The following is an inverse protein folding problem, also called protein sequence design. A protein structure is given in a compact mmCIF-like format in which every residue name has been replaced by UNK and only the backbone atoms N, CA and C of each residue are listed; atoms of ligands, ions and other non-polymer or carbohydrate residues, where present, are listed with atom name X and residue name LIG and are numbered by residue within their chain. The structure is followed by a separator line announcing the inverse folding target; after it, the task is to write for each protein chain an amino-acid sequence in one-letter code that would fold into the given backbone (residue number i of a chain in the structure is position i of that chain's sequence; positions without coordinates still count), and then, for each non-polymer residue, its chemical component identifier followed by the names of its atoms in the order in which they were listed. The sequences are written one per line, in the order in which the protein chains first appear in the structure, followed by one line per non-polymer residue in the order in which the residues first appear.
data_IF_567930443520
#
_entry.id   IF_567930443520
#
_cell.length_a   1.000
_cell.length_b   1.000
_cell.length_c   1.000
_cell.angle_alpha   90.00
_cell.angle_beta   90.00
_cell.angle_gamma   90.00
#
_symmetry.space_group_name_H-M   'P 1'
#
loop_
_entity.id
_entity.type
_entity.pdbx_description
1 polymer ?
#
# COMPACT_ATOMS: atom_id res chain seq x y z
N UNK A 1 -19.97 18.88 11.13
CA UNK A 1 -18.72 18.14 10.73
C UNK A 1 -17.88 19.62 9.82
N UNK A 2 -17.15 20.15 10.49
CA UNK A 2 -16.07 20.73 9.71
C UNK A 2 -15.34 20.56 8.64
N UNK A 3 -15.74 20.78 6.99
CA UNK A 3 -15.44 20.36 5.97
C UNK A 3 -13.79 20.93 5.50
N UNK A 4 -13.38 21.98 6.31
CA UNK A 4 -12.18 22.37 5.68
C UNK A 4 -10.92 21.77 6.70
N UNK A 5 -10.18 21.27 6.05
CA UNK A 5 -8.81 20.72 6.80
C UNK A 5 -7.84 21.74 7.59
N UNK A 6 -6.91 21.06 8.62
CA UNK A 6 -5.89 21.81 9.35
C UNK A 6 -5.14 22.77 8.39
N UNK A 7 -5.09 24.09 9.11
CA UNK A 7 -4.03 25.00 8.40
C UNK A 7 -2.15 24.33 7.64
N UNK A 8 -2.15 23.25 9.14
CA UNK A 8 -0.87 22.15 9.09
C UNK A 8 -1.56 21.69 7.85
N UNK A 9 -2.68 21.05 7.71
CA UNK A 9 -2.61 20.19 6.59
C UNK A 9 -2.55 20.72 5.06
N UNK A 10 -3.08 22.03 5.17
CA UNK A 10 -3.47 23.22 3.95
C UNK A 10 -1.82 23.09 3.75
N UNK A 11 -1.05 23.46 4.53
CA UNK A 11 0.61 23.69 4.17
C UNK A 11 1.20 22.43 3.46
N UNK A 12 0.70 21.49 4.66
CA UNK A 12 1.42 20.37 3.72
C UNK A 12 1.51 20.13 2.25
N UNK A 13 -0.38 20.08 2.19
CA UNK A 13 -0.71 19.82 0.43
C UNK A 13 -0.03 21.05 0.05
N UNK A 14 -0.23 22.08 -0.17
CA UNK A 14 0.65 22.99 -1.11
C UNK A 14 2.22 22.64 -1.40
N UNK A 15 3.04 22.28 -0.46
CA UNK A 15 4.18 21.90 -0.18
C UNK A 15 4.01 20.24 -1.24
N UNK A 16 3.17 19.42 -1.25
CA UNK A 16 3.52 18.23 -1.26
C UNK A 16 2.64 18.24 -3.01
N UNK A 17 2.20 19.37 -3.29
CA UNK A 17 1.72 19.40 -4.99
C UNK A 17 2.56 19.72 -5.48
N UNK A 18 3.27 20.91 -5.12
CA UNK A 18 4.87 21.56 -5.71
C UNK A 18 5.69 20.31 -5.86
N UNK A 19 5.78 19.48 -4.59
CA UNK A 19 7.15 18.37 -4.93
C UNK A 19 6.64 17.68 -6.02
N UNK A 20 5.03 17.23 -5.91
CA UNK A 20 4.49 16.43 -7.35
C UNK A 20 4.88 16.66 -8.72
N UNK A 21 4.47 18.42 -8.93
CA UNK A 21 4.78 19.02 -9.59
C UNK A 21 6.00 19.19 -10.30
N UNK A 22 7.44 19.69 -9.32
CA UNK A 22 8.59 19.72 -9.53
C UNK A 22 9.45 18.05 -9.93
N UNK A 23 9.08 17.04 -9.26
CA UNK A 23 9.83 16.16 -9.23
C UNK A 23 9.21 15.11 -9.59
N UNK A 24 7.86 14.80 -9.00
CA UNK A 24 7.33 13.47 -9.46
C UNK A 24 6.98 13.43 -10.75
N UNK A 25 5.70 13.36 -11.49
CA UNK A 25 5.06 14.15 -12.63
C UNK A 25 6.12 14.23 -13.79
N UNK A 26 7.11 14.91 -13.99
CA UNK A 26 8.11 15.18 -14.89
C UNK A 26 9.16 13.72 -15.10
N UNK A 27 9.51 12.97 -13.86
CA UNK A 27 10.06 11.89 -14.01
C UNK A 27 9.48 10.54 -13.81
N UNK A 28 8.15 10.29 -14.38
CA UNK A 28 7.55 9.26 -14.48
C UNK A 28 7.99 8.69 -15.77
N UNK A 29 8.47 8.84 -16.85
CA UNK A 29 8.95 8.24 -18.16
C UNK A 29 10.33 7.87 -17.79
N UNK A 30 11.09 8.55 -16.72
CA UNK A 30 12.59 8.28 -16.70
C UNK A 30 12.30 7.21 -15.88
N UNK A 31 11.35 7.01 -14.14
CA UNK A 31 11.36 6.09 -14.04
C UNK A 31 11.16 4.52 -14.53
N UNK A 32 10.60 4.51 -15.43
CA UNK A 32 10.07 3.56 -16.09
C UNK A 32 11.45 3.15 -17.14
N UNK A 33 11.95 3.70 -17.93
CA UNK A 33 12.67 3.43 -18.57
C UNK A 33 14.32 3.06 -17.67
N UNK A 34 14.52 3.66 -16.22
CA UNK A 34 15.57 2.88 -15.37
C UNK A 34 14.98 1.78 -15.02
N UNK A 35 13.74 0.96 -14.57
CA UNK A 35 13.42 -0.04 -14.79
C UNK A 35 14.17 -1.06 -15.89
N UNK A 36 13.29 -0.66 -16.66
CA UNK A 36 13.41 -1.75 -17.73
C UNK A 36 15.44 -1.56 -18.30
N UNK A 37 15.68 -0.53 -18.03
CA UNK A 37 17.31 -0.56 -18.18
C UNK A 37 17.95 -1.28 -17.52
N UNK A 38 17.55 -1.34 -15.95
CA UNK A 38 17.87 -2.70 -14.74
C UNK A 38 17.88 -3.45 -15.11
N UNK A 39 17.17 -3.62 -15.75
CA UNK A 39 16.79 -5.56 -16.69
C UNK A 39 17.38 -5.55 -17.35
N UNK A 40 17.62 -4.50 -18.49
CA UNK A 40 18.38 -5.38 -19.51
C UNK A 40 20.00 -4.92 -19.48
N UNK A 41 20.30 -4.25 -18.81
CA UNK A 41 22.10 -3.83 -18.41
C UNK A 41 22.40 -4.40 -17.62
N UNK A 42 21.59 -4.48 -16.09
CA UNK A 42 22.52 -4.83 -14.77
C UNK A 42 21.75 -6.38 -14.89
N UNK A 43 20.98 -7.20 -15.80
CA UNK A 43 19.99 -8.58 -15.48
C UNK A 43 19.28 -8.23 -14.44
N UNK A 44 19.02 -7.57 -13.52
CA UNK A 44 18.23 -7.38 -12.42
C UNK A 44 17.39 -5.90 -12.43
N UNK A 45 16.06 -6.42 -13.01
CA UNK A 45 15.09 -4.86 -12.74
C UNK A 45 14.39 -5.04 -11.28
N UNK A 46 14.78 -5.80 -10.44
CA UNK A 46 14.51 -5.45 -9.06
C UNK A 46 15.20 -4.14 -8.38
N UNK A 47 16.56 -3.74 -9.03
CA UNK A 47 17.30 -2.48 -8.11
C UNK A 47 16.75 -1.62 -8.12
N UNK A 48 16.82 -1.03 -6.56
CA UNK A 48 16.27 0.44 -6.23
C UNK A 48 16.71 1.64 -7.35
N UNK A 49 15.59 2.54 -7.89
CA UNK A 49 16.23 3.34 -8.86
C UNK A 49 16.43 4.24 -8.42
N UNK A 50 17.48 4.81 -8.75
CA UNK A 50 18.16 6.14 -8.59
C UNK A 50 17.54 7.51 -8.13
N UNK A 51 16.12 7.46 -9.27
CA UNK A 51 15.17 8.84 -9.14
C UNK A 51 14.65 8.57 -7.68
N UNK A 52 14.16 7.55 -7.43
CA UNK A 52 13.42 7.62 -6.01
C UNK A 52 15.01 7.90 -5.21
N UNK A 53 15.77 7.02 -4.48
CA UNK A 53 16.53 7.12 -3.84
C UNK A 53 17.19 8.79 -3.78
N UNK A 54 17.68 9.65 -5.14
CA UNK A 54 17.94 10.70 -5.22
C UNK A 54 16.42 11.99 -4.55
N UNK A 55 15.54 11.61 -5.05
CA UNK A 55 13.90 12.58 -4.57
C UNK A 55 13.90 12.48 -2.97
N UNK A 56 14.19 11.29 -1.74
CA UNK A 56 13.70 10.69 -0.94
C UNK A 56 14.66 12.14 0.21
N UNK A 57 16.00 12.38 -0.04
CA UNK A 57 16.73 13.89 0.88
C UNK A 57 15.92 15.01 0.53
N UNK A 58 15.06 14.64 -0.93
CA UNK A 58 14.78 16.25 -1.21
C UNK A 58 13.24 16.09 -0.74
N UNK A 59 12.25 15.31 -0.28
CA UNK A 59 11.43 15.04 0.66
C UNK A 59 11.73 15.44 2.00
N UNK A 60 12.30 14.66 2.33
CA UNK A 60 12.78 14.63 3.76
C UNK A 60 13.64 16.27 4.13
N UNK A 61 14.45 16.95 3.49
CA UNK A 61 14.62 18.50 3.85
C UNK A 61 13.34 19.56 3.76
N UNK A 62 12.33 19.00 2.92
CA UNK A 62 10.71 19.76 2.90
C UNK A 62 10.09 19.83 3.71
N UNK A 63 10.38 18.38 4.81
CA UNK A 63 8.89 17.73 5.74
C UNK A 63 7.86 17.08 5.53
N UNK A 64 8.65 16.42 4.14
CA UNK A 64 7.75 15.62 3.47
C UNK A 64 7.87 14.56 3.76
N UNK A 65 8.07 13.81 5.14
CA UNK A 65 8.67 12.47 4.91
C UNK A 65 7.85 12.03 6.47
N UNK A 66 7.44 9.86 6.22
CA UNK A 66 7.12 9.60 7.01
C UNK A 66 5.39 10.46 7.72
N UNK A 67 5.01 10.96 7.04
CA UNK A 67 3.52 11.72 7.14
C UNK A 67 2.64 10.88 7.01
N UNK A 68 2.27 9.50 7.59
CA UNK A 68 1.60 8.10 7.90
C UNK A 68 1.65 8.18 9.20
N UNK A 69 2.99 8.14 9.96
CA UNK A 69 2.80 8.03 11.18
C UNK A 69 2.12 8.28 12.05
N UNK A 70 1.30 8.09 12.86
CA UNK A 70 0.53 8.89 13.80
C UNK A 70 1.37 9.51 15.12
N UNK A 71 1.03 10.20 15.72
CA UNK A 71 1.47 10.92 16.75
C UNK A 71 2.15 9.76 18.13
N UNK A 72 3.54 9.97 18.03
CA UNK A 72 3.88 9.01 19.02
C UNK A 72 5.79 9.56 19.61
N UNK A 73 5.96 8.82 20.06
CA UNK A 73 7.62 9.01 20.95
C UNK A 73 8.44 9.12 19.51
N UNK A 74 8.34 8.97 18.53
CA UNK A 74 9.17 8.80 17.41
C UNK A 74 9.05 9.81 16.50
N UNK A 75 7.86 10.18 16.98
CA UNK A 75 6.86 10.89 16.01
C UNK A 75 6.13 12.04 16.58
N UNK A 76 6.63 12.84 16.83
CA UNK A 76 5.98 13.86 17.95
C UNK A 76 5.07 14.67 16.90
N UNK A 77 5.47 15.10 16.03
CA UNK A 77 4.86 15.93 15.14
C UNK A 77 4.11 15.07 13.57
N UNK A 78 3.61 13.77 14.58
CA UNK A 78 2.41 12.76 13.57
C UNK A 78 1.10 13.18 13.43
N UNK A 79 0.82 13.01 11.99
CA UNK A 79 -0.48 13.46 11.75
C UNK A 79 -1.72 12.34 12.46
N UNK A 80 -2.83 13.23 12.09
CA UNK A 80 -3.98 12.36 12.45
C UNK A 80 -4.00 11.74 11.22
N UNK A 81 -4.80 10.52 11.57
CA UNK A 81 -5.72 9.89 9.56
C UNK A 81 -6.40 10.76 9.08
N UNK A 82 -7.03 12.07 9.51
CA UNK A 82 -7.98 12.64 8.66
C UNK A 82 -6.88 13.84 8.15
N UNK A 83 -5.95 14.06 8.96
CA UNK A 83 -4.81 15.14 8.43
C UNK A 83 -4.04 14.58 7.20
N UNK A 84 -3.55 13.59 7.30
CA UNK A 84 -2.77 12.47 6.10
C UNK A 84 -3.91 12.10 4.81
N UNK A 85 -4.90 11.57 5.35
CA UNK A 85 -5.77 11.16 4.01
C UNK A 85 -5.75 11.99 2.64
N UNK A 86 -5.74 13.86 2.50
CA UNK A 86 -5.82 14.47 1.48
C UNK A 86 -4.32 14.40 0.94
N UNK A 87 -3.17 13.95 1.39
CA UNK A 87 -1.90 13.99 1.48
C UNK A 87 -1.09 12.17 0.88
N UNK A 88 -2.23 11.29 1.26
CA UNK A 88 -1.83 9.88 0.77
C UNK A 88 -2.50 10.27 -0.89
N UNK A 89 -4.15 10.94 -1.04
CA UNK A 89 -4.71 11.34 -2.22
C UNK A 89 -3.56 11.67 -3.62
N UNK A 90 -3.15 12.69 -2.96
CA UNK A 90 -2.13 13.81 -3.56
C UNK A 90 -0.97 12.28 -3.95
N UNK A 91 -0.24 11.75 -3.44
CA UNK A 91 0.67 10.84 -3.60
C UNK A 91 0.13 9.82 -4.67
N UNK A 92 -0.61 9.01 -4.24
CA UNK A 92 -1.45 8.17 -4.96
C UNK A 92 -1.63 8.44 -6.44
N UNK A 93 -1.91 9.36 -7.04
CA UNK A 93 -1.72 9.79 -8.13
C UNK A 93 -0.96 9.37 -9.16
N UNK A 94 0.79 8.84 -8.55
CA UNK A 94 2.00 8.32 -9.14
C UNK A 94 2.09 6.97 -8.03
N UNK A 95 1.89 6.02 -8.94
CA UNK A 95 2.29 4.63 -8.12
C UNK A 95 3.55 4.67 -7.44
N UNK A 96 4.43 5.14 -7.89
CA UNK A 96 5.60 4.89 -6.80
C UNK A 96 5.72 6.25 -6.10
N UNK A 97 4.75 7.49 -5.99
CA UNK A 97 5.36 8.23 -5.78
C UNK A 97 5.42 8.70 -3.98
N UNK A 98 4.62 7.38 -3.27
CA UNK A 98 4.62 7.30 -2.04
C UNK A 98 5.94 7.33 -1.16
N UNK A 99 6.78 6.02 -1.99
CA UNK A 99 7.47 5.62 -1.65
C UNK A 99 8.64 6.78 -1.73
N UNK A 100 8.93 7.76 -2.09
CA UNK A 100 9.73 9.37 -2.27
C UNK A 100 9.63 9.76 -0.55
N UNK A 101 8.33 9.37 -0.55
CA UNK A 101 8.10 10.05 1.10
C UNK A 101 8.10 9.10 2.28
N UNK A 102 8.68 7.76 1.85
CA UNK A 102 8.35 6.49 3.26
C UNK A 102 6.83 6.50 3.85
N UNK A 103 6.31 6.59 2.54
CA UNK A 103 5.05 6.69 3.12
C UNK A 103 4.18 5.49 2.26
N UNK A 104 4.92 4.31 1.37
CA UNK A 104 4.70 3.31 0.59
C UNK A 104 3.88 2.39 1.81
N UNK A 105 3.16 1.54 1.20
CA UNK A 105 2.91 -0.04 1.71
C UNK A 105 3.93 -0.95 1.22
N UNK A 106 4.21 -2.19 1.91
CA UNK A 106 3.19 -2.36 2.95
C UNK A 106 4.51 -1.49 4.28
N UNK A 107 5.17 -0.93 3.77
CA UNK A 107 6.40 -0.61 5.17
C UNK A 107 5.79 0.21 6.06
N UNK A 108 4.54 1.23 5.87
CA UNK A 108 3.61 2.35 6.50
C UNK A 108 3.40 1.20 7.80
N UNK A 109 2.31 0.21 6.98
CA UNK A 109 1.46 -0.90 7.85
C UNK A 109 2.63 -1.63 9.34
N UNK A 110 3.80 -1.89 8.11
CA UNK A 110 4.58 -2.31 9.09
C UNK A 110 5.16 -1.62 10.36
N UNK A 111 5.77 -0.39 9.97
CA UNK A 111 6.21 0.27 10.66
C UNK A 111 4.69 0.82 11.80
N UNK A 112 3.83 0.96 11.63
CA UNK A 112 3.09 1.30 12.55
C UNK A 112 2.33 -0.04 13.72
N UNK A 113 3.12 -1.79 13.20
CA UNK A 113 2.24 -2.57 13.80
C UNK A 113 4.20 -2.99 14.44
N UNK A 114 5.43 -2.32 14.71
CA UNK A 114 6.41 -2.33 15.20
C UNK A 114 6.74 -1.15 16.32
N UNK A 115 5.86 0.07 16.02
CA UNK A 115 5.67 0.79 17.18
C UNK A 115 4.71 0.83 18.17
N UNK A 116 3.40 0.03 17.61
CA UNK A 116 2.92 -0.49 18.45
C UNK A 116 2.72 -1.55 19.12
N UNK A 117 3.43 -2.42 18.94
CA UNK A 117 3.72 -3.82 19.41
C UNK A 117 5.24 -4.59 19.47
N UNK A 118 6.07 -3.50 19.37
CA UNK A 118 7.19 -4.45 19.19
C UNK A 118 7.87 -4.12 20.54
N UNK A 119 8.85 -4.10 20.96
CA UNK A 119 9.87 -4.18 21.81
C UNK A 119 10.83 -3.14 21.41
N UNK A 120 11.21 -2.51 22.69
CA UNK A 120 12.22 -1.56 22.03
C UNK A 120 13.73 -1.67 21.76
N UNK A 121 13.98 -2.98 21.77
CA UNK A 121 14.70 -3.85 20.78
C UNK A 121 14.45 -3.92 19.60
N UNK A 122 13.23 -4.43 19.21
CA UNK A 122 12.60 -4.38 17.81
C UNK A 122 12.07 -3.25 16.91
N UNK A 123 12.62 -2.23 17.59
CA UNK A 123 11.95 -0.98 17.57
C UNK A 123 13.51 -0.12 16.93
N UNK A 124 14.71 -0.25 17.82
CA UNK A 124 16.06 0.22 17.32
C UNK A 124 16.26 -0.98 16.43
N UNK A 125 16.26 -1.97 15.84
CA UNK A 125 16.87 -3.10 15.16
C UNK A 125 16.06 -2.67 13.90
N UNK A 126 14.59 -2.72 13.85
CA UNK A 126 14.01 -2.64 12.32
C UNK A 126 13.24 -1.51 12.44
N UNK A 127 12.42 -0.75 13.50
CA UNK A 127 11.65 0.60 12.70
C UNK A 127 12.67 1.07 12.71
N UNK A 128 13.54 1.86 13.20
CA UNK A 128 14.70 2.86 13.35
C UNK A 128 14.90 3.40 11.67
N UNK A 129 15.36 1.64 11.16
CA UNK A 129 16.27 1.59 9.99
C UNK A 129 14.95 2.14 8.85
N UNK A 130 13.77 1.57 9.28
CA UNK A 130 12.46 1.74 8.35
C UNK A 130 12.23 3.14 7.92
N UNK A 131 12.31 4.08 9.31
CA UNK A 131 11.92 5.26 9.74
C UNK A 131 12.83 6.02 8.51
N UNK A 132 13.80 5.59 8.85
CA UNK A 132 15.33 6.44 7.87
C UNK A 132 15.23 5.90 6.47
N UNK A 133 14.46 5.37 5.89
CA UNK A 133 14.09 4.60 4.60
C UNK A 133 15.05 3.91 4.72
N UNK A 134 16.30 3.25 5.06
CA UNK A 134 17.47 2.64 4.67
C UNK A 134 17.38 1.14 4.10
N UNK A 135 16.26 0.51 5.27
CA UNK A 135 15.80 -0.67 4.49
C UNK A 135 13.88 -0.45 4.26
N UNK A 136 13.97 -1.90 3.38
CA UNK A 136 12.00 -2.33 4.02
C UNK A 136 12.03 -3.36 4.21
N UNK A 137 10.71 -3.74 4.29
CA UNK A 137 9.61 -4.46 4.74
C UNK A 137 8.86 -5.20 4.21
N UNK A 138 8.33 -6.60 4.16
CA UNK A 138 7.35 -7.10 3.72
C UNK A 138 6.67 -7.60 5.00
N UNK A 139 4.92 -7.84 4.55
CA UNK A 139 4.01 -8.81 5.32
C UNK A 139 3.45 -9.73 5.31
N UNK A 140 4.18 -10.92 5.83
CA UNK A 140 3.79 -12.61 5.12
C UNK A 140 2.85 -13.21 5.65
N UNK A 141 1.75 -13.30 5.15
CA UNK A 141 0.34 -13.57 5.68
C UNK A 141 -0.29 -14.48 4.68
N UNK A 142 0.44 -14.33 3.50
CA UNK A 142 -1.40 -14.77 2.84
C UNK A 142 -0.84 -15.94 2.02
N UNK A 143 -1.51 -17.22 2.20
CA UNK A 143 -0.54 -18.56 1.72
C UNK A 143 -1.41 -19.29 0.67
N UNK A 144 -1.00 -19.87 -0.39
CA UNK A 144 -1.71 -20.67 -1.58
C UNK A 144 -2.54 -21.53 -0.75
N UNK A 145 -2.03 -22.58 0.12
CA UNK A 145 -2.81 -23.57 -0.10
C UNK A 145 -4.38 -23.56 1.19
N UNK A 146 -4.41 -22.16 1.82
CA UNK A 146 -5.81 -22.02 2.24
C UNK A 146 -6.69 -20.56 2.07
N UNK A 147 -7.80 -20.41 2.06
CA UNK A 147 -8.48 -19.16 2.00
C UNK A 147 -8.07 -18.21 3.07
N UNK A 148 -7.16 -17.61 2.82
CA UNK A 148 -6.29 -16.87 4.04
C UNK A 148 -7.46 -15.22 4.09
N UNK A 149 -8.20 -14.73 3.62
CA UNK A 149 -9.22 -14.03 3.42
C UNK A 149 -9.73 -14.27 5.13
N UNK A 150 -9.85 -15.42 5.58
CA UNK A 150 -10.36 -15.76 6.90
C UNK A 150 -8.81 -16.05 7.28
N UNK A 151 -8.17 -15.01 8.33
CA UNK A 151 -7.32 -15.54 8.82
C UNK A 151 -6.88 -16.50 9.91
N UNK A 152 -7.95 -16.95 10.03
CA UNK A 152 -8.01 -18.38 10.98
C UNK A 152 -7.48 -19.66 10.19
N UNK A 153 -7.71 -19.74 9.15
CA UNK A 153 -7.07 -21.04 8.09
C UNK A 153 -5.21 -20.54 7.95
N UNK A 154 -5.11 -19.36 8.52
CA UNK A 154 -3.17 -19.47 8.54
C UNK A 154 -2.60 -20.73 8.45
N UNK A 155 -2.06 -21.79 8.14
CA UNK A 155 -1.70 -22.57 8.52
C UNK A 155 -0.32 -22.89 8.58
N UNK A 156 0.39 -22.07 8.64
CA UNK A 156 2.31 -21.84 8.51
C UNK A 156 2.43 -21.50 10.03
N UNK A 157 3.51 -23.09 10.36
CA UNK A 157 3.43 -23.33 11.88
C UNK A 157 4.86 -22.32 12.70
N UNK A 158 4.54 -22.04 13.66
CA UNK A 158 5.56 -21.05 14.66
C UNK A 158 5.76 -22.14 15.58
N UNK A 159 6.72 -23.70 15.83
CA UNK A 159 6.67 -24.08 16.78
C UNK A 159 7.93 -23.77 17.73
N UNK A 160 7.90 -24.11 19.18
CA UNK A 160 8.54 -23.62 20.34
C UNK A 160 9.93 -24.55 20.31
N UNK A 161 11.29 -24.16 20.09
CA UNK A 161 12.53 -25.26 20.59
C UNK A 161 13.15 -24.15 21.42
N UNK A 162 12.88 -24.69 22.01
CA UNK A 162 14.00 -23.71 23.48
C UNK A 162 13.90 -22.33 23.60
N UNK A 163 14.95 -21.45 23.09
CA UNK A 163 14.92 -20.25 23.32
C UNK A 163 15.16 -19.68 21.68
N UNK A 164 14.16 -20.88 20.83
CA UNK A 164 13.80 -20.07 19.38
C UNK A 164 12.62 -20.49 19.12
N UNK A 165 12.25 -20.24 17.74
CA UNK A 165 10.87 -20.56 17.31
C UNK A 165 11.55 -21.37 16.07
N UNK A 166 11.19 -22.28 15.36
CA UNK A 166 10.74 -23.24 14.26
C UNK A 166 9.63 -22.67 13.50
N UNK A 167 9.94 -22.57 12.21
CA UNK A 167 8.76 -22.11 11.63
C UNK A 167 8.68 -22.72 9.96
N UNK A 168 7.45 -23.37 9.70
CA UNK A 168 7.09 -23.83 8.71
C UNK A 168 6.29 -23.32 7.48
N UNK A 169 6.78 -23.22 6.58
CA UNK A 169 4.60 -22.80 5.88
C UNK A 169 5.50 -22.18 4.61
N UNK A 170 4.26 -21.67 3.81
CA UNK A 170 3.99 -21.16 2.48
C UNK A 170 3.67 -20.03 2.33
N UNK A 171 4.03 -18.95 1.92
CA UNK A 171 3.45 -17.62 1.61
C UNK A 171 3.74 -16.97 0.12
N UNK A 172 2.01 -16.38 0.12
CA UNK A 172 2.46 -15.82 -1.27
C UNK A 172 1.79 -14.33 -1.66
N UNK A 173 1.76 -13.70 -2.48
CA UNK A 173 1.47 -12.36 -3.10
C UNK A 173 2.14 -11.43 -1.99
N UNK A 174 2.93 -11.95 -1.55
CA UNK A 174 4.05 -10.96 -0.51
C UNK A 174 4.79 -9.71 -0.81
N UNK A 175 3.85 -8.58 -0.80
CA UNK A 175 4.10 -7.17 -1.01
C UNK A 175 5.57 -6.74 -0.67
N UNK A 176 6.81 -6.61 -1.72
CA UNK A 176 7.71 -5.94 -1.23
C UNK A 176 9.02 -6.84 -0.69
N UNK A 177 8.52 -8.33 -0.56
CA UNK A 177 9.77 -9.00 -0.73
C UNK A 177 10.71 -9.57 -1.62
N UNK A 178 10.17 -9.37 -3.20
CA UNK A 178 11.51 -8.94 -3.72
C UNK A 178 12.52 -8.01 -3.94
N UNK A 179 11.91 -6.65 -2.73
CA UNK A 179 12.91 -5.62 -3.38
C UNK A 179 14.32 -6.25 -2.48
N UNK A 180 15.54 -5.67 -2.84
CA UNK A 180 17.22 -6.41 -2.11
C UNK A 180 17.26 -5.42 -1.10
N UNK A 181 15.94 -4.20 -0.98
CA UNK A 181 16.25 -3.79 0.61
C UNK A 181 15.43 -3.96 1.30
N UNK A 182 14.42 -5.20 1.15
CA UNK A 182 13.79 -5.73 1.85
C UNK A 182 14.78 -6.29 3.31
N UNK A 183 14.23 -6.56 4.10
CA UNK A 183 15.28 -6.70 5.16
C UNK A 183 14.44 -7.98 6.26
N UNK A 184 13.46 -7.76 6.72
CA UNK A 184 12.18 -8.17 7.45
C UNK A 184 10.99 -8.51 7.16
N UNK A 185 10.80 -9.67 7.44
CA UNK A 185 9.13 -9.78 7.33
C UNK A 185 8.42 -9.79 8.84
N UNK A 186 7.32 -9.22 8.78
CA UNK A 186 6.38 -9.74 10.03
C UNK A 186 5.57 -10.48 9.07
N UNK A 187 5.54 -12.32 9.70
CA UNK A 187 4.92 -13.37 9.48
C UNK A 187 4.01 -13.48 10.53
N UNK A 188 2.77 -13.87 9.93
CA UNK A 188 1.70 -14.75 10.69
C UNK A 188 1.90 -16.09 10.53
N UNK A 189 1.35 -16.87 11.68
CA UNK A 189 2.05 -17.96 11.78
C UNK A 189 1.35 -18.47 12.80
N UNK A 190 1.02 -20.05 12.61
CA UNK A 190 0.01 -20.85 14.29
C UNK A 190 1.03 -21.44 14.94
N UNK A 191 0.87 -20.89 16.34
CA UNK A 191 1.50 -21.24 17.48
C UNK A 191 1.14 -21.90 18.44
N UNK A 192 -0.38 -22.47 18.60
CA UNK A 192 -1.23 -22.85 19.01
C UNK A 192 -2.28 -23.22 18.44
N UNK A 193 -2.25 -24.52 17.90
CA UNK A 193 -3.99 -24.94 16.66
C UNK A 193 -4.76 -25.59 17.69
N UNK A 194 -4.67 -25.78 19.06
CA UNK A 194 -5.65 -26.33 20.00
C UNK A 194 -6.30 -24.94 21.03
N UNK A 195 -5.57 -23.93 20.65
CA UNK A 195 -5.84 -23.24 21.71
C UNK A 195 -7.35 -22.18 21.30
N UNK A 196 -8.15 -20.74 21.17
CA UNK A 196 -9.24 -21.03 20.93
C UNK A 196 -9.18 -19.94 19.47
N UNK A 197 -9.84 -20.48 18.76
CA UNK A 197 -10.06 -19.72 17.01
C UNK A 197 -9.15 -18.67 16.57
N UNK A 198 -9.22 -17.34 17.23
CA UNK A 198 -8.89 -15.98 17.38
C UNK A 198 -7.54 -15.68 18.41
N UNK A 199 -6.84 -17.03 19.11
CA UNK A 199 -5.35 -16.97 19.89
C UNK A 199 -4.60 -18.22 19.25
N UNK A 200 -5.19 -18.65 18.14
CA UNK A 200 -3.92 -19.77 17.34
C UNK A 200 -3.31 -18.84 16.76
N UNK A 201 -2.91 -17.54 16.14
CA UNK A 201 -1.84 -17.56 15.65
C UNK A 201 -0.99 -16.37 15.97
N UNK A 202 0.02 -15.86 15.99
CA UNK A 202 0.91 -15.17 16.49
C UNK A 202 1.48 -14.21 14.93
N UNK A 203 1.99 -12.91 15.56
CA UNK A 203 2.81 -12.44 14.46
C UNK A 203 4.63 -12.29 15.12
N UNK A 204 5.36 -12.67 14.27
CA UNK A 204 6.86 -13.32 14.55
C UNK A 204 7.79 -11.92 13.18
N UNK A 205 8.67 -11.41 14.12
CA UNK A 205 9.84 -10.83 13.00
C UNK A 205 11.06 -12.00 12.72
N UNK A 206 10.82 -11.86 11.17
CA UNK A 206 11.83 -13.15 10.62
C UNK A 206 12.70 -12.01 9.49
N UNK A 207 14.09 -12.16 9.76
CA UNK A 207 14.81 -11.62 8.57
C UNK A 207 14.77 -12.44 7.17
N UNK A 208 15.12 -11.92 6.27
CA UNK A 208 15.24 -12.07 5.13
C UNK A 208 16.04 -13.04 4.78
N UNK A 209 17.30 -13.04 5.32
CA UNK A 209 18.24 -13.74 5.37
C UNK A 209 18.60 -15.16 6.00
N UNK A 210 17.46 -15.12 7.04
CA UNK A 210 17.56 -16.64 7.81
C UNK A 210 17.68 -17.63 7.26
N UNK A 211 18.35 -18.47 7.38
CA UNK A 211 18.66 -19.86 6.88
C UNK A 211 17.39 -20.86 6.83
N UNK A 212 16.81 -21.22 5.65
CA UNK A 212 15.44 -22.18 5.87
C UNK A 212 14.36 -20.74 4.77
N UNK A 213 14.97 -19.37 4.64
CA UNK A 213 14.00 -18.78 3.92
C UNK A 213 14.02 -18.47 2.39
N UNK A 214 13.09 -18.94 1.34
CA UNK A 214 13.57 -19.20 0.23
C UNK A 214 12.38 -18.41 -0.51
N UNK A 215 13.11 -17.25 -0.76
CA UNK A 215 11.79 -16.43 -2.31
C UNK A 215 12.23 -17.17 -3.44
N UNK A 216 10.79 -18.15 -4.08
CA UNK A 216 10.79 -18.53 -5.07
C UNK A 216 10.75 -18.16 -6.18
N UNK A 217 9.76 -16.94 -6.10
CA UNK A 217 9.78 -16.39 -7.56
C UNK A 217 8.92 -15.00 -7.04
N UNK A 218 8.78 -13.85 -8.54
CA UNK A 218 7.73 -13.09 -8.35
C UNK A 218 6.37 -13.34 -9.22
N UNK A 219 4.79 -13.35 -8.64
CA UNK A 219 4.10 -13.02 -8.73
C UNK A 219 3.33 -11.61 -10.36
N UNK A 220 2.75 -11.93 -10.84
CA UNK A 220 2.30 -10.75 -11.74
C UNK A 220 1.32 -10.57 -11.20
N UNK A 221 0.85 -9.47 -11.36
CA UNK A 221 -0.45 -8.94 -11.73
C UNK A 221 -1.14 -8.68 -13.09
N UNK A 222 -1.97 -9.34 -13.74
CA UNK A 222 -2.63 -9.40 -15.18
C UNK A 222 -0.88 -9.14 -16.05
N UNK A 223 0.20 -9.38 -15.47
CA UNK A 223 1.52 -9.32 -16.67
C UNK A 223 2.35 -8.13 -16.47
N UNK A 224 1.94 -7.71 -14.89
CA UNK A 224 2.85 -6.74 -14.69
C UNK A 224 3.42 -7.03 -13.24
N UNK A 225 4.52 -7.00 -13.55
CA UNK A 225 6.07 -7.65 -12.21
C UNK A 225 6.17 -6.44 -11.05
N UNK A 226 5.45 -5.31 -11.36
CA UNK A 226 5.67 -4.15 -9.93
C UNK A 226 6.76 -4.50 -10.00
N UNK A 227 7.87 -4.49 -10.62
CA UNK A 227 9.71 -4.29 -10.20
C UNK A 227 9.87 -3.00 -9.64
N UNK A 228 10.61 -2.06 -8.70
CA UNK A 228 10.98 -2.88 -7.65
C UNK A 228 10.35 -3.77 -6.97
N UNK A 229 9.55 -2.77 -6.71
CA UNK A 229 8.46 -3.81 -5.37
C UNK A 229 7.78 -4.95 -5.58
N UNK A 230 7.40 -5.26 -6.14
CA UNK A 230 6.52 -6.61 -6.64
C UNK A 230 6.28 -7.85 -5.50
N UNK A 231 5.56 -8.40 -6.16
CA UNK A 231 5.04 -9.56 -4.83
C UNK A 231 5.35 -10.68 -5.30
N UNK A 232 5.59 -11.66 -4.03
CA UNK A 232 6.74 -12.75 -4.18
C UNK A 232 6.08 -14.26 -3.49
N UNK A 233 6.35 -15.25 -3.94
CA UNK A 233 6.33 -16.39 -3.83
C UNK A 233 7.15 -16.82 -2.39
N UNK A 234 7.10 -17.38 -0.93
CA UNK A 234 8.00 -17.77 -0.36
C UNK A 234 7.95 -18.74 0.43
N UNK A 235 9.00 -19.67 0.76
CA UNK A 235 9.03 -20.84 1.55
C UNK A 235 10.11 -19.89 2.64
N UNK A 236 9.35 -21.26 3.64
CA UNK A 236 9.93 -20.99 5.18
C UNK A 236 10.05 -22.46 5.48
N UNK A 237 11.57 -23.08 5.31
CA UNK A 237 11.71 -24.48 5.69
C UNK A 237 12.41 -24.97 6.99
N UNK A 238 12.26 -24.82 7.90
CA UNK A 238 12.68 -24.94 9.27
C UNK A 238 13.52 -23.81 10.15
N UNK A 239 12.95 -22.47 9.66
CA UNK A 239 13.87 -21.19 9.76
C UNK A 239 13.39 -21.38 11.48
N UNK A 240 14.65 -20.58 11.75
CA UNK A 240 14.71 -20.26 13.27
C UNK A 240 15.15 -18.93 13.82
N UNK A 241 14.11 -18.39 14.22
CA UNK A 241 14.23 -17.29 15.12
C UNK A 241 14.45 -17.55 16.54
N UNK A 242 15.07 -16.15 17.53
CA UNK A 242 15.18 -15.89 18.77
C UNK A 242 13.32 -15.83 19.59
N UNK A 243 13.18 -16.39 20.95
CA UNK A 243 11.66 -16.60 21.35
C UNK A 243 11.88 -14.88 21.44
N UNK A 244 12.84 -14.15 21.59
CA UNK A 244 12.56 -12.21 21.60
C UNK A 244 11.51 -11.98 20.43
N UNK A 245 11.88 -12.52 19.11
CA UNK A 245 11.13 -11.87 18.14
C UNK A 245 9.84 -12.08 17.95
N UNK A 246 9.29 -12.39 18.69
CA UNK A 246 7.32 -12.75 18.85
C UNK A 246 6.64 -11.28 19.21
N UNK A 247 5.88 -10.62 18.43
CA UNK A 247 5.37 -9.64 18.51
C UNK A 247 3.94 -9.53 19.47
N UNK A 248 4.15 -8.56 20.50
CA UNK A 248 3.33 -8.87 21.79
C UNK A 248 3.05 -10.31 22.51
N UNK A 249 3.37 -10.99 22.42
CA UNK A 249 3.12 -12.46 22.88
C UNK A 249 2.49 -13.45 22.17
N UNK A 250 2.88 -15.04 22.38
CA UNK A 250 1.96 -15.91 21.67
C UNK A 250 0.25 -15.95 21.36
N UNK A 251 -0.23 -15.96 20.29
CA UNK A 251 -2.19 -15.89 20.16
C UNK A 251 -2.52 -14.75 20.12
N UNK A 252 -1.12 -13.65 19.84
CA UNK A 252 -1.85 -12.11 19.92
C UNK A 252 -2.28 -11.70 18.50
N UNK A 253 -1.85 -12.37 17.64
CA UNK A 253 -1.36 -12.57 16.01
C UNK A 253 -2.63 -11.85 15.43
N UNK A 254 -4.01 -12.38 15.42
CA UNK A 254 -5.17 -11.81 15.54
C UNK A 254 -5.65 -10.93 15.44
N UNK A 255 -5.25 -10.16 16.79
CA UNK A 255 -5.20 -8.68 17.20
C UNK A 255 -4.56 -7.88 16.76
N UNK A 256 -3.05 -7.93 16.39
CA UNK A 256 -2.29 -7.52 15.90
C UNK A 256 -2.49 -7.10 14.23
N UNK A 257 -3.10 -8.19 13.83
CA UNK A 257 -3.60 -8.09 12.33
C UNK A 257 -5.15 -6.83 12.25
N UNK A 258 -5.75 -6.98 12.65
CA UNK A 258 -6.71 -6.24 12.78
C UNK A 258 -5.98 -4.51 13.39
N UNK A 259 -5.13 -4.37 14.31
CA UNK A 259 -4.18 -3.05 14.57
C UNK A 259 -4.06 -2.42 13.47
N UNK A 260 -3.36 -3.47 12.16
CA UNK A 260 -2.33 -3.18 11.63
C UNK A 260 -3.36 -2.84 10.21
N UNK A 261 -4.31 -4.01 10.02
CA UNK A 261 -5.29 -3.52 8.49
C UNK A 261 -6.05 -2.53 8.48
N UNK A 262 -6.49 -1.61 9.76
CA UNK A 262 -7.35 -1.01 9.76
C UNK A 262 -6.88 0.28 9.12
N UNK A 263 -6.04 0.94 9.72
CA UNK A 263 -5.20 2.02 9.44
C UNK A 263 -4.79 2.15 7.63
N UNK A 264 -4.28 0.59 7.48
CA UNK A 264 -3.90 0.60 5.77
C UNK A 264 -4.69 0.48 5.34
N UNK A 265 -6.07 -0.41 5.28
CA UNK A 265 -7.48 -0.06 4.35
C UNK A 265 -7.57 1.61 3.61
N UNK A 266 -7.64 2.41 5.08
CA UNK A 266 -8.13 3.45 4.81
C UNK A 266 -6.89 4.30 4.17
N UNK A 267 -5.76 4.24 4.11
CA UNK A 267 -4.44 4.47 3.22
C UNK A 267 -4.59 4.34 1.70
N UNK A 268 -4.82 3.06 1.49
CA UNK A 268 -5.04 2.33 0.26
C UNK A 268 -6.36 2.97 -0.18
N UNK A 269 -7.42 3.03 0.44
CA UNK A 269 -8.70 4.22 -0.24
C UNK A 269 -8.04 5.17 -0.49
N UNK A 270 -7.28 6.09 0.55
CA UNK A 270 -7.01 7.62 -0.49
C UNK A 270 -5.94 7.71 -1.39
N UNK A 271 -5.55 6.92 -1.61
CA UNK A 271 -4.50 6.20 -2.94
C UNK A 271 -5.36 5.94 -3.93
N UNK A 272 -6.21 5.17 -3.98
CA UNK A 272 -7.11 4.67 -4.98
C UNK A 272 -7.80 6.03 -5.25
N UNK A 273 -8.43 7.12 -4.67
CA UNK A 273 -9.06 8.23 -4.87
C UNK A 273 -7.75 9.14 -5.54
N UNK A 274 -6.75 9.29 -5.19
CA UNK A 274 -5.24 9.86 -5.83
C UNK A 274 -5.56 9.23 -7.18
N UNK A 275 -5.46 8.16 -7.60
CA UNK A 275 -5.85 7.45 -8.95
C UNK A 275 -6.87 7.95 -9.84
N UNK A 276 -8.37 7.63 -9.11
CA UNK A 276 -9.13 8.28 -9.84
C UNK A 276 -9.07 9.21 -10.18
N UNK A 277 -8.96 10.47 -9.81
CA UNK A 277 -8.71 11.87 -9.45
C UNK A 277 -7.76 12.04 -11.30
N UNK A 278 -6.94 11.19 -11.05
CA UNK A 278 -5.65 11.15 -12.03
C UNK A 278 -6.21 10.79 -13.38
N UNK A 279 -7.12 9.90 -13.40
CA UNK A 279 -7.57 9.11 -14.53
C UNK A 279 -8.45 10.12 -15.12
N UNK A 280 -9.56 10.87 -14.09
CA UNK A 280 -10.41 11.64 -14.53
C UNK A 280 -9.66 12.89 -15.61
N UNK A 281 -8.85 13.02 -15.25
CA UNK A 281 -8.03 14.27 -15.33
C UNK A 281 -7.51 13.55 -16.94
N UNK A 282 -6.67 12.48 -17.13
CA UNK A 282 -6.40 12.04 -18.43
C UNK A 282 -7.24 11.81 -19.04
N UNK A 283 -8.88 11.36 -19.07
CA UNK A 283 -9.84 11.46 -19.65
C UNK A 283 -10.40 12.76 -20.29
N UNK A 284 -10.64 14.12 -19.62
CA UNK A 284 -10.84 15.38 -19.99
C UNK A 284 -9.64 16.19 -20.91
N UNK A 285 -8.44 15.51 -20.76
CA UNK A 285 -7.81 16.20 -21.45
C UNK A 285 -7.71 15.33 -22.79
N UNK A 286 -7.67 14.15 -22.66
CA UNK A 286 -7.61 13.30 -24.12
C UNK A 286 -9.20 13.92 -24.75
N UNK A 287 -10.55 14.07 -24.19
CA UNK A 287 -11.51 14.11 -24.63
C UNK A 287 -11.30 15.27 -25.71
N UNK A 288 -10.93 16.83 -25.27
CA UNK A 288 -10.87 17.83 -25.77
C UNK A 288 -9.53 18.03 -26.76
N UNK A 289 -8.23 17.01 -26.86
CA UNK A 289 -7.52 17.18 -27.48
C UNK A 289 -7.80 16.45 -29.19
N UNK A 290 -8.92 15.52 -28.86
CA UNK A 290 -9.27 14.95 -29.97
C UNK A 290 -10.35 15.13 -31.03
N UNK A 291 -10.21 15.11 -32.16
CA UNK A 291 -11.09 15.13 -33.09
C UNK A 291 -12.10 13.93 -33.59
N UNK A 292 -13.16 13.88 -33.71
CA UNK A 292 -13.58 12.30 -34.44
C UNK A 292 -15.16 13.21 -35.14
N UNK A 293 -15.49 13.06 -36.75
CA UNK A 293 -16.72 13.37 -37.00
C UNK A 293 -17.22 14.49 -37.29
N UNK A 294 -15.85 14.93 -37.16
CA UNK A 294 -16.16 16.87 -37.55
C UNK A 294 -16.09 17.33 -36.18
N UNK A 295 -15.88 17.15 -35.07
CA UNK A 295 -15.98 17.56 -33.74
C UNK A 295 -14.82 16.83 -32.89
N UNK A 296 -15.04 17.65 -31.47
CA UNK A 296 -14.30 17.27 -30.74
C UNK A 296 -14.82 15.96 -29.91
N UNK A 297 -14.24 15.45 -29.41
CA UNK A 297 -15.18 13.76 -28.27
C UNK A 297 -15.67 14.61 -27.42
N UNK A 298 -15.39 15.61 -26.86
CA UNK A 298 -15.72 16.36 -25.84
C UNK A 298 -17.20 17.19 -26.13
N UNK A 299 -17.16 16.61 -26.75
CA UNK A 299 -18.84 17.28 -27.10
C UNK A 299 -19.88 16.42 -27.65
N UNK A 300 -19.51 14.78 -27.52
CA UNK A 300 -20.61 13.80 -27.30
C UNK A 300 -21.53 14.02 -25.96
N UNK A 301 -22.46 13.78 -25.79
CA UNK A 301 -23.13 14.28 -24.78
C UNK A 301 -22.49 12.43 -23.67
N UNK A 302 -22.40 11.66 -24.31
CA UNK A 302 -22.24 10.58 -22.93
C UNK A 302 -20.54 10.92 -22.73
N UNK A 303 -20.10 11.80 -22.78
CA UNK A 303 -18.74 11.65 -21.98
C UNK A 303 -19.09 12.68 -20.77
N UNK A 304 -19.88 14.11 -21.72
CA UNK A 304 -20.50 14.77 -20.16
C UNK A 304 -21.03 14.28 -19.09
N UNK A 305 -21.54 12.95 -19.28
CA UNK A 305 -22.57 12.49 -18.38
C UNK A 305 -21.36 11.35 -17.58
N UNK A 306 -20.00 10.90 -18.47
CA UNK A 306 -19.25 9.96 -17.56
C UNK A 306 -18.23 10.61 -16.86
N UNK A 307 -17.82 12.12 -17.11
CA UNK A 307 -17.07 13.48 -16.55
C UNK A 307 -18.08 13.36 -15.13
N UNK A 308 -19.50 13.66 -15.48
CA UNK A 308 -20.20 14.40 -13.92
C UNK A 308 -20.36 13.21 -13.21
N UNK A 309 -20.60 12.01 -13.91
CA UNK A 309 -20.44 10.69 -12.84
C UNK A 309 -18.93 10.28 -12.06
N UNK A 310 -18.28 10.41 -12.84
CA UNK A 310 -16.82 9.83 -12.08
C UNK A 310 -16.50 11.46 -10.67
N UNK A 311 -17.02 12.51 -11.56
CA UNK A 311 -17.08 14.07 -10.10
C UNK A 311 -17.33 13.28 -8.73
N UNK A 312 -19.14 12.66 -9.36
CA UNK A 312 -19.89 12.57 -8.18
C UNK A 312 -19.24 11.21 -6.96
N UNK A 313 -18.98 10.09 -8.25
CA UNK A 313 -18.24 8.89 -7.20
C UNK A 313 -17.08 9.42 -6.82
N UNK A 314 -16.49 9.85 -6.97
CA UNK A 314 -14.90 10.10 -6.27
C UNK A 314 -15.12 11.02 -5.28
N UNK A 315 -15.84 12.51 -5.20
CA UNK A 315 -16.11 12.66 -4.09
C UNK A 315 -16.52 12.36 -3.24
N UNK A 316 -17.87 11.37 -3.58
CA UNK A 316 -18.59 10.38 -2.39
C UNK A 316 -17.81 9.66 -2.19
N UNK A 317 -16.83 8.90 -2.75
CA UNK A 317 -15.71 8.01 -2.15
C UNK A 317 -14.71 8.76 -1.00
N UNK A 318 -14.06 9.88 -1.42
CA UNK A 318 -13.89 10.90 -0.37
C UNK A 318 -14.32 11.15 0.90
N UNK A 319 -15.47 11.26 0.53
CA UNK A 319 -16.20 12.36 2.17
C UNK A 319 -16.21 11.00 2.64
N UNK A 320 -16.47 9.49 2.25
CA UNK A 320 -16.81 8.26 3.27
C UNK A 320 -15.33 8.34 3.72
N UNK A 321 -14.52 8.43 3.05
CA UNK A 321 -13.16 7.72 3.74
C UNK A 321 -12.45 8.86 4.50
N UNK A 322 -12.77 10.33 4.23
CA UNK A 322 -12.29 11.58 5.50
C UNK A 322 -13.49 11.00 6.05
N UNK A 323 -14.93 10.09 6.51
CA UNK A 323 -15.29 10.06 7.83
C UNK A 323 -14.76 8.67 8.40
N UNK A 324 -14.57 7.70 7.78
CA UNK A 324 -13.56 6.99 8.13
C UNK A 324 -11.87 6.48 8.67
N UNK A 325 -11.87 8.05 8.64
CA UNK A 325 -10.34 8.39 9.33
C UNK A 325 -10.59 9.52 9.90
N UNK A 326 -11.54 10.19 10.17
CA UNK A 326 -12.43 11.16 11.74
C UNK A 326 -12.85 9.76 12.56
N UNK A 327 -13.24 8.55 11.82
CA UNK A 327 -13.99 7.81 13.43
C UNK A 327 -13.23 6.77 13.82
N UNK A 328 -11.63 6.94 13.01
CA UNK A 328 -10.03 6.11 13.43
C UNK A 328 -9.40 7.02 14.34
N UNK A 329 -9.78 8.10 13.79
CA UNK A 329 -9.12 9.10 15.24
C UNK A 329 -9.67 9.57 16.72
N UNK A 330 -11.03 9.07 15.99
CA UNK A 330 -11.91 9.79 17.42
C UNK A 330 -12.51 8.82 18.41
N UNK A 331 -12.60 7.81 17.63
CA UNK A 331 -13.11 6.77 18.18
C UNK A 331 -12.58 5.02 18.02
N UNK A 332 -11.15 5.01 17.85
CA UNK A 332 -10.50 3.65 17.27
C UNK A 332 -11.17 3.15 16.40
N UNK A 333 -10.00 2.14 16.23
CA UNK A 333 -10.01 0.73 14.56
C UNK A 333 -11.69 0.35 15.22
N UNK A 334 -11.84 -0.09 16.33
CA UNK A 334 -13.06 -1.25 16.74
C UNK A 334 -14.39 -0.47 16.53
N UNK A 335 -14.60 0.72 16.32
CA UNK A 335 -15.30 1.71 16.43
C UNK A 335 -16.00 2.33 14.84
N UNK A 336 -15.04 2.72 14.36
CA UNK A 336 -14.76 2.97 12.54
C UNK A 336 -15.09 1.59 11.87
N UNK A 337 -14.95 0.25 12.33
CA UNK A 337 -14.90 -0.90 11.50
C UNK A 337 -16.11 -0.56 10.32
N UNK A 338 -16.63 -0.34 10.60
CA UNK A 338 -18.04 -0.31 9.46
C UNK A 338 -17.93 0.87 8.33
N UNK A 339 -17.20 2.08 8.91
CA UNK A 339 -17.14 2.89 7.60
C UNK A 339 -15.61 2.51 7.05
N UNK A 340 -14.56 1.64 8.00
CA UNK A 340 -13.72 1.28 7.09
C UNK A 340 -13.88 0.01 5.71
N UNK A 341 -15.05 -0.72 6.32
CA UNK A 341 -15.45 -1.90 5.46
C UNK A 341 -16.17 -0.97 4.03
N UNK A 342 -17.15 0.08 4.38
CA UNK A 342 -17.73 0.80 3.69
C UNK A 342 -16.58 1.21 2.64
N UNK A 343 -15.84 2.02 2.90
CA UNK A 343 -14.61 2.71 1.81
C UNK A 343 -13.84 1.53 1.56
N UNK A 344 -13.71 -0.10 1.90
CA UNK A 344 -12.80 -0.81 0.95
C UNK A 344 -13.49 -1.12 0.19
N UNK A 345 -14.99 -1.48 0.16
CA UNK A 345 -15.83 -1.67 -1.01
C UNK A 345 -15.71 -0.29 -2.24
N UNK A 346 -15.98 0.73 -1.69
CA UNK A 346 -16.44 1.78 -2.58
C UNK A 346 -15.19 2.17 -3.12
N UNK A 347 -14.56 2.45 -2.76
CA UNK A 347 -12.95 3.57 -3.18
C UNK A 347 -12.55 2.68 -4.27
N UNK A 348 -12.30 1.32 -4.17
CA UNK A 348 -11.37 0.54 -5.08
C UNK A 348 -12.37 0.34 -6.64
N UNK A 349 -13.73 0.33 -5.97
CA UNK A 349 -14.59 -0.04 -6.99
C UNK A 349 -15.15 1.43 -7.90
N UNK A 350 -14.97 2.41 -7.23
CA UNK A 350 -15.10 3.70 -8.05
C UNK A 350 -13.95 4.05 -8.66
N UNK A 351 -12.87 3.87 -8.40
CA UNK A 351 -11.39 3.70 -9.16
C UNK A 351 -11.29 3.15 -10.52
N UNK A 352 -11.72 1.96 -10.02
CA UNK A 352 -11.84 1.07 -11.21
C UNK A 352 -12.79 1.30 -12.22
N UNK A 353 -13.52 2.08 -12.19
CA UNK A 353 -14.79 2.80 -13.12
C UNK A 353 -14.68 3.79 -13.70
N UNK A 354 -13.64 4.89 -13.05
CA UNK A 354 -13.40 6.22 -13.74
C UNK A 354 -12.30 5.62 -14.68
N UNK A 355 -11.27 4.46 -13.97
CA UNK A 355 -10.05 3.94 -14.71
C UNK A 355 -10.60 3.33 -16.22
N UNK A 356 -11.55 2.65 -15.72
CA UNK A 356 -12.30 1.74 -17.27
C UNK A 356 -12.79 2.75 -18.68
N UNK A 357 -13.23 4.25 -18.05
CA UNK A 357 -13.70 5.27 -18.74
C UNK A 357 -12.67 6.10 -19.39
N UNK A 358 -11.60 6.41 -18.68
CA UNK A 358 -10.28 6.93 -19.03
C UNK A 358 -9.33 6.15 -19.86
N UNK A 359 -9.68 4.80 -19.97
CA UNK A 359 -8.71 3.95 -21.04
C UNK A 359 -9.91 3.97 -21.78
N UNK A 360 -11.36 3.73 -22.06
CA UNK A 360 -12.19 3.89 -23.38
C UNK A 360 -12.52 5.52 -24.30
N UNK A 361 -11.54 6.58 -23.19
CA UNK A 361 -11.53 7.80 -23.83
C UNK A 361 -10.31 7.81 -25.17
N UNK A 362 -9.07 6.91 -23.94
CA UNK A 362 -8.19 7.00 -25.15
C UNK A 362 -8.24 5.56 -26.36
N UNK A 363 -8.56 4.62 -25.79
CA UNK A 363 -8.95 4.15 -27.21
C UNK A 363 -7.55 3.19 -27.26
N UNK A 364 -7.13 2.59 -28.28
CA UNK A 364 -5.84 1.70 -27.87
C UNK A 364 -4.99 2.36 -26.90
N UNK A 365 -4.69 3.48 -26.89
CA UNK A 365 -3.76 4.56 -26.32
C UNK A 365 -3.75 3.66 -24.27
N UNK A 366 -4.91 3.47 -24.40
CA UNK A 366 -5.47 3.59 -22.76
C UNK A 366 -5.33 1.93 -23.00
N UNK A 367 -5.12 0.88 -23.44
CA UNK A 367 -4.79 -0.14 -23.15
C UNK A 367 -3.11 -0.49 -23.17
N UNK A 368 -2.39 0.75 -23.91
CA UNK A 368 -1.39 1.08 -24.10
C UNK A 368 0.16 1.06 -22.95
N UNK A 369 1.25 0.84 -22.61
CA UNK A 369 2.14 1.35 -22.10
C UNK A 369 2.50 3.31 -22.46
N UNK A 370 1.82 3.71 -23.38
CA UNK A 370 2.09 4.61 -23.45
C UNK A 370 1.34 6.01 -22.68
N UNK A 371 0.27 5.42 -22.19
CA UNK A 371 -0.46 6.17 -21.06
C UNK A 371 -0.10 4.65 -19.61
N UNK A 372 -0.18 5.72 -18.14
CA UNK A 372 -0.38 4.59 -17.03
C UNK A 372 -1.94 3.69 -17.20
N UNK A 373 -2.43 4.19 -17.21
CA UNK A 373 -4.01 3.48 -17.59
C UNK A 373 -4.09 2.61 -17.08
N UNK A 374 -3.75 1.56 -18.16
CA UNK A 374 -3.55 0.26 -17.83
C UNK A 374 -2.89 -0.46 -16.97
N UNK A 375 -1.51 0.05 -17.09
CA UNK A 375 -0.86 -0.09 -15.16
C UNK A 375 -1.65 -0.28 -14.05
N UNK A 376 -2.54 1.30 -14.10
CA UNK A 376 -3.15 1.71 -12.90
C UNK A 376 -4.52 1.01 -12.77
N UNK A 377 -5.61 0.57 -13.75
CA UNK A 377 -6.20 -0.03 -13.49
C UNK A 377 -6.07 -1.89 -13.65
N UNK A 378 -4.96 -2.20 -13.28
CA UNK A 378 -4.38 -3.77 -13.32
C UNK A 378 -4.24 -3.67 -11.87
N UNK A 379 -3.41 -2.83 -11.09
CA UNK A 379 -2.67 -2.64 -9.89
C UNK A 379 -4.07 -1.98 -8.83
N UNK A 380 -4.66 -1.30 -9.34
CA UNK A 380 -6.11 -0.82 -8.36
C UNK A 380 -7.04 -2.02 -8.51
N UNK A 381 -7.37 -2.73 -9.35
CA UNK A 381 -8.20 -4.21 -9.28
C UNK A 381 -7.70 -5.12 -8.33
N UNK A 382 -6.49 -5.21 -7.36
CA UNK A 382 -5.91 -6.29 -7.01
C UNK A 382 -6.57 -5.18 -5.79
N UNK A 383 -6.91 -3.86 -5.23
CA UNK A 383 -7.53 -3.22 -4.05
C UNK A 383 -8.53 -4.21 -3.52
N UNK A 384 -9.52 -4.74 -4.74
CA UNK A 384 -10.67 -4.92 -4.39
C UNK A 384 -10.58 -6.70 -3.85
N UNK A 385 -9.66 -7.10 -3.39
CA UNK A 385 -8.79 -8.57 -3.51
C UNK A 385 -8.11 -7.98 -1.96
N UNK A 386 -6.72 -7.32 -2.22
CA UNK A 386 -6.04 -7.49 -0.66
C UNK A 386 -6.61 -6.89 0.43
N UNK A 387 -6.43 -7.23 1.02
CA UNK A 387 -6.43 -6.43 2.45
C UNK A 387 -8.70 -6.51 3.07
N UNK A 388 -8.55 -8.25 2.36
CA UNK A 388 -9.95 -8.37 2.62
C UNK A 388 -10.60 -8.37 1.21
N UNK A 389 -11.07 -8.99 0.71
CA UNK A 389 -12.14 -8.71 -0.49
C UNK A 389 -13.23 -8.12 -0.01
N UNK A 390 -14.20 -7.37 -1.07
CA UNK A 390 -15.29 -7.18 -1.09
C UNK A 390 -15.87 -7.84 -1.04
N UNK A 391 -16.68 -8.67 -0.67
CA UNK A 391 -17.65 -9.97 -0.12
C UNK A 391 -17.37 -10.11 1.66
N UNK A 392 -15.60 -10.51 2.06
CA UNK A 392 -15.42 -10.00 3.60
C UNK A 392 -15.92 -8.95 4.14
N UNK A 393 -16.05 -7.56 3.37
CA UNK A 393 -16.16 -6.03 3.55
C UNK A 393 -18.11 -6.07 3.81
N UNK A 394 -18.48 -6.30 2.69
CA UNK A 394 -19.81 -6.78 3.04
C UNK A 394 -20.67 -7.42 3.82
#
# INVERSE_FOLDING_TARGET
MEFEYSDRCKTLQAKLLKFMDDHIYPNEKAYKQEIDRNGLEKGNRWLATTIVEELKPKARAQGLWNLFLPKSVRAPEGLSNLDYAPLCEIMGRVVWASEVFNCSAPDTGNMETIERYGSEQHKREWLEPLLRGEIRSAFAMTEPAVASSDATNIATRIERDGDEYVINGHKWWISGAGDPRCKIFILMGKTDPDAPRHSQQSMILVPVDAAGVTIKRPLSVFGYDDAPHGHCEILFENVRVPVSNILLGEGRGFEIAQGRLGPGRIHHCMRAIGVAERALEYMCKRLIARVAFGKQISEQSIWHERIAESRIMIDTARLLTLKAAYMMDTAGNKHAKAEIAMIKVLAPNVTQKVLDWAIQAHGAGGVSDDFPLAYQWAGNRTLRIADGPDEVHR
#
